data_IF_532052209002
#
_entry.id   IF_532052209002
#
_cell.length_a   1.000
_cell.length_b   1.000
_cell.length_c   1.000
_cell.angle_alpha   90.00
_cell.angle_beta   90.00
_cell.angle_gamma   90.00
#
_symmetry.space_group_name_H-M   'P 1'
#
loop_
_entity.id
_entity.type
_entity.pdbx_description
1 polymer ?
#
# COMPACT_ATOMS: atom_id res chain seq x y z
N UNK A 1 -12.17 39.44 8.52
CA UNK A 1 -11.17 38.07 9.13
C UNK A 1 -11.65 37.04 8.44
N UNK A 2 -10.97 36.80 7.29
CA UNK A 2 -11.21 35.44 6.41
C UNK A 2 -10.54 34.49 6.80
N UNK A 3 -11.19 33.60 8.19
CA UNK A 3 -10.48 32.19 8.23
C UNK A 3 -10.64 31.47 7.01
N UNK A 4 -9.05 31.02 6.39
CA UNK A 4 -8.56 30.44 5.54
C UNK A 4 -8.71 28.79 6.09
N UNK A 5 -10.13 28.49 5.99
CA UNK A 5 -10.14 26.70 6.48
C UNK A 5 -8.57 26.35 4.77
N UNK A 6 -8.23 25.70 5.51
CA UNK A 6 -6.99 24.48 4.45
C UNK A 6 -7.63 23.71 4.29
N UNK A 7 -8.79 23.55 3.27
CA UNK A 7 -9.31 22.24 2.47
C UNK A 7 -8.26 21.22 1.98
N UNK A 8 -7.84 20.29 3.54
CA UNK A 8 -7.23 18.78 2.68
C UNK A 8 -7.64 18.46 1.77
N UNK A 9 -7.04 18.59 0.60
CA UNK A 9 -7.42 17.90 -1.17
C UNK A 9 -6.61 16.21 -1.09
N UNK A 10 -7.49 15.57 -1.26
CA UNK A 10 -6.77 14.29 -1.91
C UNK A 10 -6.43 14.21 -2.72
N UNK A 11 -5.22 13.93 -3.49
CA UNK A 11 -4.43 13.40 -4.82
C UNK A 11 -4.34 12.10 -4.65
N UNK A 12 -4.70 11.59 -5.77
CA UNK A 12 -4.20 10.23 -6.47
C UNK A 12 -2.75 10.61 -7.39
N UNK A 13 -1.76 9.69 -7.18
CA UNK A 13 -0.57 10.30 -7.83
C UNK A 13 0.32 8.82 -8.05
N UNK A 14 0.34 8.81 -9.28
CA UNK A 14 1.17 7.56 -10.36
C UNK A 14 2.60 8.02 -10.61
N UNK A 15 3.50 7.74 -9.75
CA UNK A 15 5.15 8.28 -9.46
C UNK A 15 5.91 6.88 -9.67
N UNK A 16 7.19 6.44 -10.00
CA UNK A 16 7.94 5.51 -10.10
C UNK A 16 8.88 5.75 -8.87
N UNK A 17 8.50 4.93 -8.02
CA UNK A 17 9.23 4.69 -6.99
C UNK A 17 10.31 3.87 -6.73
N UNK A 18 11.78 4.47 -6.21
CA UNK A 18 12.67 3.27 -6.04
C UNK A 18 12.24 2.29 -4.92
N UNK A 19 12.91 1.21 -4.96
CA UNK A 19 13.08 -0.04 -3.82
C UNK A 19 14.17 0.39 -2.47
N UNK A 20 14.79 1.59 -3.12
CA UNK A 20 15.61 1.78 -1.79
C UNK A 20 15.03 1.83 -0.28
N UNK A 21 15.39 1.34 0.54
CA UNK A 21 15.15 1.47 2.20
C UNK A 21 14.91 3.12 2.46
N UNK A 22 14.10 3.78 2.38
CA UNK A 22 14.17 4.43 2.85
C UNK A 22 13.62 4.75 4.64
N UNK A 23 13.96 5.68 5.16
CA UNK A 23 12.95 5.67 6.88
C UNK A 23 11.72 5.73 6.73
N UNK A 24 11.25 6.94 4.97
CA UNK A 24 9.68 7.18 5.22
C UNK A 24 9.16 6.01 4.49
N UNK A 25 9.55 4.75 4.39
CA UNK A 25 9.02 3.73 3.78
C UNK A 25 8.69 2.19 5.54
N UNK A 26 7.62 2.79 5.57
CA UNK A 26 7.02 1.41 7.05
C UNK A 26 7.59 0.58 6.95
N UNK A 27 6.17 -0.23 5.91
CA UNK A 27 6.34 -1.55 5.19
C UNK A 27 5.96 -1.66 3.75
N UNK A 28 6.83 -3.15 2.74
CA UNK A 28 5.89 -3.26 1.74
C UNK A 28 5.55 -4.77 1.69
N UNK A 29 4.35 -5.36 1.55
CA UNK A 29 3.29 -6.15 1.26
C UNK A 29 3.42 -6.25 -0.38
N UNK A 30 3.84 -7.74 -0.61
CA UNK A 30 3.25 -8.00 -2.14
C UNK A 30 2.05 -9.28 -1.59
N UNK A 31 0.83 -8.57 -2.40
CA UNK A 31 -0.39 -9.50 -2.31
C UNK A 31 -0.64 -10.06 -3.84
N UNK A 32 0.20 -9.29 -4.52
CA UNK A 32 -0.62 -10.32 -5.89
C UNK A 32 0.50 -10.14 -6.88
N UNK A 33 0.60 -11.23 -7.83
CA UNK A 33 1.01 -11.25 -9.49
C UNK A 33 0.04 -10.14 -10.97
N UNK A 34 0.54 -9.50 -11.18
CA UNK A 34 0.01 -8.39 -12.12
C UNK A 34 -0.11 -9.08 -13.59
N UNK A 35 -1.01 -9.19 -14.14
CA UNK A 35 -0.99 -9.92 -15.56
C UNK A 35 -1.27 -9.28 -16.61
N UNK A 36 -2.35 -8.16 -16.54
CA UNK A 36 -2.38 -6.93 -17.41
C UNK A 36 -2.14 -5.75 -16.59
N UNK A 37 -0.69 -4.82 -16.81
CA UNK A 37 -0.24 -4.25 -15.91
C UNK A 37 -1.10 -2.76 -16.69
N UNK A 38 -1.42 -2.09 -17.69
CA UNK A 38 -2.34 -1.01 -18.26
C UNK A 38 -3.75 -1.37 -18.27
N UNK A 39 -4.24 -2.46 -17.86
CA UNK A 39 -5.83 -2.68 -17.11
C UNK A 39 -6.18 -2.34 -15.52
N UNK A 40 -4.52 -2.94 -14.96
CA UNK A 40 -4.58 -2.44 -14.03
C UNK A 40 -4.53 -0.44 -13.43
N UNK A 41 -3.52 0.03 -14.29
CA UNK A 41 -3.64 1.77 -13.92
C UNK A 41 -4.85 2.13 -14.49
N UNK A 42 -5.51 1.82 -15.16
CA UNK A 42 -6.69 2.50 -15.59
C UNK A 42 -7.66 2.26 -14.98
N UNK A 43 -7.99 0.48 -14.10
CA UNK A 43 -8.86 0.31 -13.01
C UNK A 43 -7.96 1.25 -11.72
N UNK A 44 -6.92 1.53 -10.96
CA UNK A 44 -6.52 2.63 -10.74
C UNK A 44 -6.37 3.79 -10.46
N UNK A 45 -6.54 4.07 -11.72
CA UNK A 45 -6.78 5.74 -12.43
C UNK A 45 -8.92 6.22 -11.79
N UNK A 46 -9.47 5.23 -12.31
CA UNK A 46 -10.61 5.43 -12.21
C UNK A 46 -11.48 5.24 -10.98
N UNK A 47 -10.34 5.20 -9.61
CA UNK A 47 -11.06 5.24 -8.25
C UNK A 47 -11.40 6.75 -8.25
N UNK A 48 -12.05 7.61 -7.67
CA UNK A 48 -12.09 9.00 -6.92
C UNK A 48 -11.28 9.04 -5.75
N UNK A 49 -10.61 9.98 -5.68
CA UNK A 49 -10.48 10.96 -4.19
C UNK A 49 -11.51 11.51 -3.66
N UNK A 50 -11.90 11.61 -2.75
CA UNK A 50 -13.35 12.37 -2.39
C UNK A 50 -12.47 13.34 -1.03
N UNK A 51 -13.27 14.57 -1.25
CA UNK A 51 -12.37 15.79 -0.42
C UNK A 51 -13.61 15.94 -0.03
N UNK A 52 -13.37 15.67 1.83
CA UNK A 52 -14.58 16.42 2.64
C UNK A 52 -15.11 15.61 3.02
N UNK A 53 -15.56 14.45 2.33
CA UNK A 53 -16.43 12.84 2.91
C UNK A 53 -15.82 12.28 4.35
N UNK A 54 -16.90 12.69 5.57
CA UNK A 54 -16.32 12.08 6.55
C UNK A 54 -16.27 10.75 7.18
N UNK A 55 -14.86 10.82 7.06
CA UNK A 55 -13.83 9.63 7.18
C UNK A 55 -13.10 8.66 6.33
N UNK A 56 -13.50 9.62 5.18
CA UNK A 56 -13.08 8.92 3.91
C UNK A 56 -11.26 9.27 4.24
N UNK A 57 -10.44 8.05 3.59
CA UNK A 57 -9.06 8.47 3.72
C UNK A 57 -8.55 7.24 3.11
N UNK A 58 -6.82 7.30 2.52
CA UNK A 58 -6.40 6.72 1.96
C UNK A 58 -6.36 5.13 2.79
N UNK A 59 -6.95 4.74 3.93
CA UNK A 59 -7.15 3.55 3.56
C UNK A 59 -8.43 3.06 3.03
N UNK A 60 -9.43 4.21 3.07
CA UNK A 60 -10.43 3.58 2.29
C UNK A 60 -10.57 3.33 0.59
N UNK A 61 -9.56 4.34 0.34
CA UNK A 61 -9.27 3.97 -1.20
C UNK A 61 -8.65 3.24 -1.47
N UNK A 62 -7.86 2.33 -0.99
CA UNK A 62 -6.98 1.08 -0.84
C UNK A 62 -8.14 0.03 -0.88
N UNK A 63 -9.14 -0.05 0.49
CA UNK A 63 -9.94 -0.96 0.10
C UNK A 63 -11.08 -1.16 -1.01
N UNK A 64 -11.13 -0.07 -1.77
CA UNK A 64 -11.93 0.39 -2.73
C UNK A 64 -11.15 -0.35 -4.06
N UNK A 65 -9.77 0.10 -4.42
CA UNK A 65 -8.72 -0.45 -4.82
C UNK A 65 -8.81 -1.82 -5.22
N UNK A 66 -8.36 -2.47 -4.68
CA UNK A 66 -8.45 -4.15 -3.95
C UNK A 66 -9.76 -4.64 -4.45
N UNK A 67 -11.08 -4.40 -4.24
CA UNK A 67 -12.34 -4.72 -5.16
C UNK A 67 -12.46 -4.38 -5.86
N UNK A 68 -11.75 -3.40 -6.41
CA UNK A 68 -12.54 -2.94 -7.84
C UNK A 68 -11.15 -4.22 -8.98
N UNK A 69 -10.10 -4.42 -8.24
CA UNK A 69 -8.86 -5.30 -8.68
C UNK A 69 -9.28 -6.51 -8.75
N UNK A 70 -10.07 -7.38 -7.54
CA UNK A 70 -10.52 -8.39 -7.53
C UNK A 70 -11.84 -8.74 -8.17
N UNK A 71 -12.72 -7.60 -8.99
CA UNK A 71 -13.93 -7.99 -9.69
C UNK A 71 -13.61 -7.42 -11.15
N UNK A 72 -12.17 -7.50 -11.34
CA UNK A 72 -11.35 -7.78 -12.51
C UNK A 72 -10.81 -9.11 -12.86
N UNK A 73 -11.70 -10.14 -13.68
CA UNK A 73 -11.41 -11.14 -14.36
C UNK A 73 -9.75 -11.42 -14.95
N UNK A 74 -9.64 -10.15 -15.35
CA UNK A 74 -8.23 -10.14 -15.98
C UNK A 74 -6.59 -9.25 -16.15
N UNK A 75 -7.03 -9.10 -14.64
CA UNK A 75 -5.48 -8.04 -14.19
C UNK A 75 -4.69 -8.71 -12.96
N UNK A 76 -5.25 -9.94 -12.73
CA UNK A 76 -4.82 -10.39 -11.35
C UNK A 76 -4.31 -12.34 -11.88
N UNK A 77 -2.89 -12.64 -11.53
CA UNK A 77 -2.93 -13.84 -11.32
C UNK A 77 -3.23 -14.52 -10.63
N UNK A 78 -2.19 -15.21 -9.44
CA UNK A 78 -2.53 -15.39 -8.25
C UNK A 78 -1.81 -14.16 -7.22
N UNK A 79 -3.54 -14.06 -6.40
CA UNK A 79 -3.56 -12.90 -5.73
C UNK A 79 -4.33 -13.42 -4.24
N UNK A 80 -4.44 -12.06 -2.87
CA UNK A 80 -4.84 -12.31 -2.03
C UNK A 80 -5.14 -11.03 -2.19
N UNK A 81 -6.88 -10.89 -2.21
CA UNK A 81 -7.39 -9.52 -2.26
C UNK A 81 -8.57 -8.69 -0.95
N UNK A 82 -8.62 -10.24 -0.50
CA UNK A 82 -9.83 -10.15 0.74
C UNK A 82 -8.71 -8.67 1.68
N UNK A 83 -10.13 -7.48 2.38
CA UNK A 83 -9.87 -6.65 2.63
C UNK A 83 -9.23 -6.76 4.16
N UNK A 84 -9.75 -7.94 4.57
CA UNK A 84 -9.39 -8.17 6.21
C UNK A 84 -7.85 -8.86 6.26
N UNK A 85 -8.02 -9.57 5.36
CA UNK A 85 -6.18 -10.58 5.09
C UNK A 85 -5.41 -9.62 5.18
N UNK A 86 -5.35 -8.71 3.98
CA UNK A 86 -4.32 -7.95 3.36
C UNK A 86 -4.22 -6.88 4.49
N UNK A 87 -5.28 -6.04 4.93
CA UNK A 87 -4.94 -5.42 5.97
C UNK A 87 -4.54 -6.08 7.43
N UNK A 88 -4.67 -7.04 7.61
CA UNK A 88 -4.35 -7.65 8.84
C UNK A 88 -2.70 -8.23 8.71
N UNK A 89 -2.51 -8.35 7.91
CA UNK A 89 -1.36 -9.16 7.41
C UNK A 89 -0.13 -7.94 6.99
N UNK A 90 -0.44 -6.44 6.44
CA UNK A 90 0.42 -5.72 6.70
C UNK A 90 0.55 -5.19 7.93
N UNK A 91 -0.68 -4.38 8.85
CA UNK A 91 -0.70 -4.22 10.10
C UNK A 91 0.23 -5.11 11.05
N UNK A 92 -0.15 -6.68 11.23
CA UNK A 92 1.01 -7.46 11.80
C UNK A 92 2.54 -7.69 11.15
N UNK A 93 2.78 -7.46 10.39
CA UNK A 93 3.97 -7.21 9.75
C UNK A 93 4.61 -5.82 10.21
N UNK A 94 3.85 -4.52 10.17
CA UNK A 94 4.84 -3.36 10.34
C UNK A 94 4.77 -3.23 11.97
N UNK A 95 3.70 -3.85 13.09
CA UNK A 95 4.05 -4.08 14.27
C UNK A 95 5.53 -4.98 14.44
N UNK A 96 5.47 -6.05 13.90
CA UNK A 96 6.64 -6.93 13.74
C UNK A 96 8.00 -6.44 13.30
N UNK A 97 8.13 -5.42 12.52
CA UNK A 97 9.04 -4.41 12.26
C UNK A 97 9.43 -3.47 13.47
N UNK A 98 8.79 -3.32 14.15
CA UNK A 98 8.29 -2.21 15.32
C UNK A 98 9.17 -3.09 16.49
N UNK A 99 8.39 -4.30 17.01
CA UNK A 99 9.39 -5.09 17.75
C UNK A 99 10.35 -5.12 17.31
N UNK A 100 11.10 -5.50 15.83
CA UNK A 100 12.50 -5.44 15.67
C UNK A 100 13.19 -4.55 15.68
N UNK A 101 12.66 -3.10 16.08
CA UNK A 101 13.51 -1.70 16.48
C UNK A 101 13.69 -1.19 15.03
N UNK A 102 12.77 -1.38 14.02
CA UNK A 102 12.99 -1.18 12.64
C UNK A 102 12.89 0.64 12.70
N UNK A 103 12.15 1.14 13.62
CA UNK A 103 12.04 2.36 13.40
C UNK A 103 12.13 3.42 13.87
N UNK A 104 12.80 2.85 15.41
CA UNK A 104 13.19 3.84 16.48
C UNK A 104 14.98 4.00 16.26
N UNK A 105 15.43 3.66 15.55
CA UNK A 105 16.72 3.57 15.54
C UNK A 105 17.82 3.10 16.59
N UNK A 106 18.10 2.22 17.16
CA UNK A 106 18.25 1.31 17.71
C UNK A 106 19.01 0.16 17.85
N UNK A 107 18.75 -0.28 16.72
CA UNK A 107 19.28 -1.65 15.03
C UNK A 107 19.46 -0.67 13.52
N UNK A 108 21.18 -0.95 13.31
CA UNK A 108 21.20 -0.17 12.19
C UNK A 108 21.65 -1.30 11.05
N UNK A 109 19.51 -1.18 10.70
CA UNK A 109 19.65 -1.92 9.31
C UNK A 109 20.17 -1.53 8.15
N UNK A 110 21.33 -2.40 7.85
CA UNK A 110 21.58 -2.40 6.50
C UNK A 110 20.80 -3.42 5.22
N UNK A 111 20.10 -2.23 5.03
CA UNK A 111 19.32 -2.73 4.14
C UNK A 111 19.22 -1.81 2.55
N UNK A 112 19.92 -2.18 1.38
CA UNK A 112 19.74 -1.35 0.18
C UNK A 112 18.64 -1.25 -0.32
N UNK A 113 17.66 -2.51 0.14
CA UNK A 113 16.33 -2.88 -0.60
C UNK A 113 15.27 -2.27 0.26
N UNK A 114 14.39 -2.38 -0.05
CA UNK A 114 13.09 -2.41 1.34
C UNK A 114 12.97 -3.96 1.72
N UNK A 115 12.85 -4.53 2.60
CA UNK A 115 12.16 -5.92 2.77
C UNK A 115 10.92 -5.83 2.56
N UNK A 116 10.21 -7.06 2.29
CA UNK A 116 9.32 -7.47 1.23
C UNK A 116 8.31 -8.41 1.88
N UNK A 117 7.43 -8.25 2.39
CA UNK A 117 6.01 -9.00 3.18
C UNK A 117 5.20 -9.85 1.67
N UNK A 118 6.36 -11.39 1.69
CA UNK A 118 5.30 -12.03 0.27
C UNK A 118 3.55 -13.09 0.62
N UNK A 119 3.22 -12.08 0.82
CA UNK A 119 1.67 -12.33 1.54
C UNK A 119 1.28 -13.65 0.50
N UNK A 120 1.90 -13.63 -0.69
CA UNK A 120 1.12 -15.26 -1.02
C UNK A 120 2.48 -16.70 -0.63
N UNK A 121 2.91 -15.94 -0.22
CA UNK A 121 3.93 -16.99 0.70
C UNK A 121 4.72 -17.10 1.94
N UNK A 122 3.12 -16.25 2.37
CA UNK A 122 3.80 -15.86 3.85
C UNK A 122 5.14 -15.90 4.48
N UNK A 123 6.29 -14.97 3.65
CA UNK A 123 7.45 -14.65 4.12
C UNK A 123 7.87 -13.29 3.47
N UNK A 124 9.17 -13.14 4.15
CA UNK A 124 9.59 -12.47 4.09
C UNK A 124 10.90 -11.97 2.69
N UNK A 125 10.61 -11.07 1.71
CA UNK A 125 11.91 -11.45 1.46
C UNK A 125 12.66 -9.78 0.94
N UNK A 126 13.64 -10.12 0.59
CA UNK A 126 14.90 -8.79 -0.13
C UNK A 126 14.53 -9.01 -1.55
N UNK A 127 13.95 -8.15 -2.58
CA UNK A 127 13.66 -8.11 -3.85
C UNK A 127 15.31 -7.53 -4.45
#
# INVERSE_FOLDING_TARGET
MVVSSRKHEWKYEEAPIRLIATQMLLVRVMIAKIENHDRMLQILRGIPTRGGDEGWNCVGWVREALMELQNDAKVLGTSVMEWVTVRDAAMGYCQKKKDEHRFDGVVEWKTYKAATFDLLNRKETIP
#
